data_IF_507546484180
#
_entry.id   IF_507546484180
#
_cell.length_a   1.000
_cell.length_b   1.000
_cell.length_c   1.000
_cell.angle_alpha   90.00
_cell.angle_beta   90.00
_cell.angle_gamma   90.00
#
_symmetry.space_group_name_H-M   'P 1'
#
loop_
_entity.id
_entity.type
_entity.pdbx_description
1 polymer ?
#
# COMPACT_ATOMS: atom_id res chain seq x y z
N UNK A 1 1.68 16.76 4.42
CA UNK A 1 1.30 16.27 3.68
C UNK A 1 2.14 15.86 2.31
N UNK A 2 3.36 16.26 2.35
CA UNK A 2 4.01 15.69 0.80
C UNK A 2 4.54 14.37 1.58
N UNK A 3 4.83 13.42 2.75
CA UNK A 3 4.88 12.25 2.79
C UNK A 3 3.72 11.34 2.49
N UNK A 4 2.73 11.79 2.97
CA UNK A 4 1.33 10.79 2.66
C UNK A 4 1.40 10.30 1.36
N UNK A 5 1.32 11.55 0.45
CA UNK A 5 1.15 12.10 -1.37
C UNK A 5 2.02 10.83 -1.58
N UNK A 6 3.02 10.67 -1.38
CA UNK A 6 4.45 9.50 -1.53
C UNK A 6 3.84 8.23 -1.08
N UNK A 7 3.12 8.08 0.01
CA UNK A 7 2.99 6.83 0.27
C UNK A 7 1.39 6.30 0.06
N UNK A 8 0.52 7.35 -0.31
CA UNK A 8 -0.39 6.63 -1.73
C UNK A 8 0.27 6.24 -3.35
N UNK A 9 0.81 7.64 -3.71
CA UNK A 9 1.40 6.94 -5.05
C UNK A 9 1.81 5.67 -5.22
N UNK A 10 2.56 5.18 -3.95
CA UNK A 10 3.57 3.94 -3.97
C UNK A 10 2.77 2.50 -3.49
N UNK A 11 1.67 3.39 -2.91
CA UNK A 11 0.54 1.71 -2.57
C UNK A 11 -0.33 1.82 -4.19
N UNK A 12 -0.61 2.85 -4.52
CA UNK A 12 -1.33 2.87 -5.75
C UNK A 12 -0.80 2.11 -7.22
N UNK A 13 0.99 2.31 -7.03
CA UNK A 13 1.92 1.95 -8.53
C UNK A 13 1.99 0.03 -7.83
N UNK A 14 1.85 -0.06 -6.34
CA UNK A 14 2.58 -2.10 -5.89
C UNK A 14 0.68 -2.22 -6.23
N UNK A 15 -0.53 -1.72 -5.79
CA UNK A 15 -1.62 -2.54 -6.09
C UNK A 15 -1.94 -2.80 -7.98
N UNK A 16 -1.02 -2.17 -9.23
CA UNK A 16 -1.35 -2.22 -9.92
C UNK A 16 -0.13 -3.58 -10.36
N UNK A 17 0.77 -3.59 -10.32
CA UNK A 17 2.35 -4.08 -10.19
C UNK A 17 1.15 -5.84 -9.57
N UNK A 18 0.61 -5.56 -8.30
CA UNK A 18 -0.05 -7.23 -8.00
C UNK A 18 -0.98 -7.49 -9.00
N UNK A 19 -1.82 -6.62 -9.39
CA UNK A 19 -3.05 -6.85 -10.18
C UNK A 19 -2.42 -7.14 -11.79
N UNK A 20 -1.02 -6.96 -12.02
CA UNK A 20 -0.39 -7.56 -12.90
C UNK A 20 0.20 -8.83 -12.81
N UNK A 21 0.75 -9.39 -11.59
CA UNK A 21 0.70 -10.84 -11.27
C UNK A 21 -0.09 -12.24 -11.78
N UNK A 22 0.64 -12.91 -12.47
CA UNK A 22 -0.53 -13.99 -12.97
C UNK A 22 -0.80 -14.76 -11.81
N UNK A 23 -2.01 -15.02 -11.54
CA UNK A 23 -2.73 -15.47 -10.42
C UNK A 23 -2.18 -16.96 -9.87
N UNK A 24 -2.04 -17.57 -10.95
CA UNK A 24 -0.96 -19.51 -10.85
C UNK A 24 0.10 -18.70 -10.35
N UNK A 25 1.04 -17.99 -10.38
CA UNK A 25 2.10 -17.87 -9.32
C UNK A 25 2.31 -17.24 -7.96
N UNK A 26 1.48 -18.23 -7.50
CA UNK A 26 1.52 -17.91 -6.02
C UNK A 26 2.59 -17.01 -4.81
N UNK A 27 3.75 -17.56 -5.97
CA UNK A 27 4.80 -17.04 -4.73
C UNK A 27 5.01 -15.38 -5.14
N UNK A 28 4.89 -15.19 -6.46
CA UNK A 28 4.81 -12.99 -6.62
C UNK A 28 3.74 -12.75 -6.16
N UNK A 29 2.58 -13.45 -6.08
CA UNK A 29 0.89 -12.88 -5.79
C UNK A 29 1.80 -12.76 -3.81
N UNK A 30 2.05 -13.62 -3.49
CA UNK A 30 2.39 -13.42 -1.95
C UNK A 30 2.88 -12.68 -1.82
N UNK A 31 4.47 -12.17 -2.47
CA UNK A 31 5.39 -11.24 -2.52
C UNK A 31 5.00 -10.17 -2.41
N UNK A 32 4.29 -9.64 -3.80
CA UNK A 32 2.99 -8.66 -4.01
C UNK A 32 1.92 -8.09 -2.81
N UNK A 33 1.86 -9.02 -2.52
CA UNK A 33 0.43 -9.11 -1.34
C UNK A 33 1.14 -8.69 -0.13
N UNK A 34 2.51 -9.04 0.30
CA UNK A 34 2.99 -8.70 1.11
C UNK A 34 3.53 -7.13 1.33
N UNK A 35 3.91 -6.71 -0.28
CA UNK A 35 4.46 -5.18 -0.17
C UNK A 35 3.26 -4.12 -0.28
N UNK A 36 2.18 -4.23 -0.59
CA UNK A 36 1.07 -3.69 -0.25
C UNK A 36 0.59 -3.86 0.68
N UNK A 37 0.89 -4.72 1.93
CA UNK A 37 0.26 -4.90 3.19
C UNK A 37 1.38 -3.58 4.20
N UNK A 38 2.54 -3.76 3.79
CA UNK A 38 3.87 -3.18 4.59
C UNK A 38 3.17 -1.35 3.89
N UNK A 39 2.66 -1.00 3.07
CA UNK A 39 2.41 0.54 2.43
C UNK A 39 0.90 0.65 2.78
N UNK A 40 0.12 0.32 3.39
CA UNK A 40 -1.23 0.31 3.96
C UNK A 40 -0.62 0.18 5.12
N UNK A 41 0.10 -0.21 5.96
CA UNK A 41 0.34 0.56 7.60
C UNK A 41 1.26 1.62 7.70
N UNK A 42 1.95 1.75 6.76
CA UNK A 42 3.01 2.67 6.92
C UNK A 42 1.69 4.30 6.36
N UNK A 43 0.59 3.54 5.59
CA UNK A 43 -0.26 4.74 5.02
C UNK A 43 -1.08 5.27 6.94
N UNK A 44 -1.81 4.34 7.54
CA UNK A 44 -2.42 4.35 8.94
C UNK A 44 -1.24 4.71 9.43
N UNK A 45 0.20 5.12 9.31
CA UNK A 45 0.91 5.26 10.89
C UNK A 45 0.84 6.86 9.69
N UNK A 46 1.39 7.39 9.32
CA UNK A 46 1.48 8.21 8.64
C UNK A 46 0.42 9.54 8.67
N UNK A 47 -0.95 8.60 8.37
CA UNK A 47 -2.03 9.72 8.57
C UNK A 47 -2.24 9.44 9.77
N UNK A 48 -2.60 8.80 11.17
CA UNK A 48 -2.56 8.83 12.55
C UNK A 48 -1.51 10.12 13.05
N UNK A 49 -0.18 10.30 12.29
CA UNK A 49 0.75 11.49 13.03
C UNK A 49 0.37 12.68 12.40
N UNK A 50 0.36 12.64 10.94
CA UNK A 50 -0.62 13.97 10.77
C UNK A 50 -2.07 14.21 11.81
N UNK A 51 -2.59 13.56 12.33
CA UNK A 51 -3.91 13.84 12.77
C UNK A 51 -5.00 14.06 11.76
N UNK A 52 -5.06 13.11 10.74
CA UNK A 52 -5.68 12.80 10.01
C UNK A 52 -6.58 11.63 10.37
N UNK A 53 -7.77 11.71 11.28
CA UNK A 53 -8.89 10.86 11.89
C UNK A 53 -9.80 10.61 10.09
N UNK A 54 -9.03 9.30 10.52
CA UNK A 54 -10.56 8.87 9.91
C UNK A 54 -12.06 8.96 10.49
N UNK A 55 -12.70 9.65 9.61
CA UNK A 55 -14.35 9.24 10.54
C UNK A 55 -14.66 8.19 10.30
N UNK A 56 -14.50 6.97 11.03
CA UNK A 56 -15.72 5.84 10.48
C UNK A 56 -16.83 5.48 11.05
#
# INVERSE_FOLDING_TARGET
MLKLGRVILELEKTRRELLAVNPGDKEKLLEASQKVDKLIVEYYRVKTVLGLRSEM
#
